data_IF_752236791949
#
_entry.id   IF_752236791949
#
_cell.length_a   1.000
_cell.length_b   1.000
_cell.length_c   1.000
_cell.angle_alpha   90.00
_cell.angle_beta   90.00
_cell.angle_gamma   90.00
#
_symmetry.space_group_name_H-M   'P 1'
#
loop_
_entity.id
_entity.type
_entity.pdbx_description
1 polymer ?
#
# COMPACT_ATOMS: atom_id res chain seq x y z
N UNK A 1 0.85 28.92 -19.55
CA UNK A 1 1.15 29.26 -17.97
C UNK A 1 2.17 30.03 -17.52
N UNK A 2 1.98 30.86 -16.76
CA UNK A 2 3.16 31.35 -16.12
C UNK A 2 4.38 30.59 -15.56
N UNK A 3 5.70 30.35 -15.54
CA UNK A 3 6.74 29.93 -14.81
C UNK A 3 6.56 30.18 -13.40
N UNK A 4 6.31 28.45 -12.88
CA UNK A 4 6.60 29.02 -11.37
C UNK A 4 7.60 29.57 -10.72
N UNK A 5 7.17 30.36 -9.45
CA UNK A 5 8.47 31.47 -8.95
C UNK A 5 9.03 30.72 -7.80
N UNK A 6 9.98 30.64 -7.04
CA UNK A 6 10.66 30.17 -6.19
C UNK A 6 10.83 31.41 -5.00
N UNK A 7 10.46 31.56 -3.72
CA UNK A 7 11.11 32.66 -3.10
C UNK A 7 11.70 32.05 -1.43
N UNK A 8 12.42 32.63 -0.71
CA UNK A 8 12.75 32.14 0.28
C UNK A 8 13.36 33.50 1.17
N UNK A 9 13.11 33.14 2.56
CA UNK A 9 13.76 33.87 3.43
C UNK A 9 15.21 33.61 3.74
N UNK A 10 16.08 34.36 3.78
CA UNK A 10 17.75 34.10 4.31
C UNK A 10 17.83 35.07 5.64
N UNK A 11 18.90 34.52 6.57
CA UNK A 11 19.57 35.18 7.67
C UNK A 11 21.09 34.89 7.52
N UNK A 12 21.78 35.85 7.74
CA UNK A 12 22.93 35.96 7.65
C UNK A 12 23.40 36.22 9.50
N UNK A 13 24.52 35.31 9.58
CA UNK A 13 24.97 34.94 10.73
C UNK A 13 26.59 35.74 10.74
N UNK A 14 27.01 36.00 11.38
CA UNK A 14 28.72 35.70 10.83
C UNK A 14 28.88 35.98 9.60
N UNK A 15 29.63 35.23 9.27
CA UNK A 15 30.19 34.59 7.68
C UNK A 15 29.05 33.70 6.92
N UNK A 16 28.08 32.94 7.99
CA UNK A 16 27.53 32.45 6.87
C UNK A 16 26.05 32.40 6.90
N UNK A 17 25.49 31.95 5.60
CA UNK A 17 24.48 32.40 5.51
C UNK A 17 23.27 31.39 5.49
N UNK A 18 21.64 31.22 6.24
CA UNK A 18 20.56 30.58 6.36
C UNK A 18 19.43 30.75 5.76
N UNK A 19 19.00 29.82 5.00
CA UNK A 19 17.73 30.16 4.22
C UNK A 19 16.65 29.35 5.55
N UNK A 20 15.94 30.02 5.78
CA UNK A 20 15.21 29.91 6.97
C UNK A 20 13.63 29.02 6.31
N UNK A 21 13.32 29.65 5.11
CA UNK A 21 12.39 29.05 4.85
C UNK A 21 12.45 29.22 3.01
N UNK A 22 11.72 28.34 2.34
CA UNK A 22 11.86 28.54 1.11
C UNK A 22 10.15 27.53 0.57
N UNK A 23 9.59 28.56 -0.76
CA UNK A 23 8.48 27.77 -1.35
C UNK A 23 8.33 28.25 -2.68
N UNK A 24 8.00 27.24 -3.45
CA UNK A 24 8.23 27.46 -5.12
C UNK A 24 6.24 27.66 -5.20
N UNK A 25 6.29 28.20 -6.68
CA UNK A 25 4.66 29.04 -6.06
C UNK A 25 4.36 28.82 -7.56
N UNK A 26 3.06 28.42 -8.32
CA UNK A 26 2.34 28.41 -9.01
C UNK A 26 1.06 29.09 -9.08
N UNK A 27 1.05 30.13 -9.99
CA UNK A 27 -0.63 30.55 -10.00
C UNK A 27 -0.56 31.67 -8.79
N UNK A 28 -1.39 31.94 -8.12
CA UNK A 28 -1.42 33.22 -6.76
C UNK A 28 -2.57 32.58 -5.81
N UNK A 29 -2.42 31.53 -5.97
CA UNK A 29 -2.92 30.49 -4.56
C UNK A 29 -1.67 30.52 -3.47
N UNK A 30 -1.97 30.72 -2.49
CA UNK A 30 -1.10 30.30 -1.45
C UNK A 30 -1.56 29.40 -0.69
N UNK A 31 -2.35 27.97 -0.92
CA UNK A 31 -2.87 26.94 -0.88
C UNK A 31 -1.57 26.10 -0.51
N UNK A 32 -1.93 25.02 0.20
CA UNK A 32 -0.04 23.84 -0.20
C UNK A 32 -0.43 22.83 -1.61
N UNK A 33 0.20 22.56 -2.04
CA UNK A 33 -0.49 21.30 -2.73
C UNK A 33 0.77 20.64 -2.29
N UNK A 34 1.98 20.58 -1.15
CA UNK A 34 2.62 19.50 -0.89
C UNK A 34 3.60 20.34 -0.26
N UNK A 35 4.82 19.53 0.79
CA UNK A 35 5.80 20.06 1.04
C UNK A 35 6.88 19.05 0.26
N UNK A 36 8.32 19.28 0.63
CA UNK A 36 9.51 18.68 0.76
C UNK A 36 10.46 18.95 2.05
N UNK A 37 10.91 17.88 2.35
CA UNK A 37 11.93 18.08 3.93
C UNK A 37 13.37 17.07 3.09
N UNK A 38 14.45 18.23 2.74
CA UNK A 38 15.78 18.24 2.12
C UNK A 38 17.19 18.56 2.78
N UNK A 39 17.51 17.62 2.60
CA UNK A 39 19.19 17.83 3.64
C UNK A 39 19.26 19.34 4.42
N UNK A 40 19.33 20.12 2.98
CA UNK A 40 20.40 21.68 3.23
C UNK A 40 19.73 22.41 2.00
N UNK A 41 19.82 23.57 2.26
CA UNK A 41 19.83 24.56 1.18
C UNK A 41 20.44 24.64 0.45
N UNK A 42 20.12 24.28 -0.84
CA UNK A 42 20.71 24.62 -2.14
C UNK A 42 21.44 26.19 -2.34
N UNK A 43 22.16 26.07 -3.73
CA UNK A 43 22.65 27.24 -4.27
C UNK A 43 21.69 28.20 -4.78
N UNK A 44 20.05 28.43 -4.36
CA UNK A 44 19.48 29.16 -4.82
C UNK A 44 19.34 30.41 -3.93
N UNK A 45 19.70 31.61 -4.29
CA UNK A 45 19.99 32.99 -3.22
C UNK A 45 19.31 34.55 -4.58
N UNK A 46 19.17 35.40 -3.88
CA UNK A 46 19.07 36.73 -4.44
C UNK A 46 19.90 37.12 -5.76
N UNK A 47 21.50 36.78 -5.73
CA UNK A 47 22.30 37.45 -6.20
C UNK A 47 21.81 37.92 -8.22
N UNK A 48 21.04 36.81 -8.22
CA UNK A 48 20.77 36.75 -10.02
C UNK A 48 19.20 37.47 -10.17
N UNK A 49 18.79 38.07 -9.68
CA UNK A 49 17.47 38.43 -9.50
C UNK A 49 17.10 39.92 -8.84
N UNK A 50 17.56 40.23 -7.79
CA UNK A 50 17.85 41.55 -7.17
C UNK A 50 18.92 41.87 -6.43
N UNK A 51 20.13 42.68 -7.02
CA UNK A 51 21.13 43.49 -6.17
C UNK A 51 20.92 44.01 -4.87
N UNK A 52 19.36 44.45 -4.69
CA UNK A 52 18.82 45.56 -3.63
C UNK A 52 18.78 44.56 -2.58
N UNK A 53 18.25 43.01 -2.77
CA UNK A 53 18.07 41.99 -1.60
C UNK A 53 19.07 42.06 -1.14
N UNK A 54 20.15 41.05 -2.17
CA UNK A 54 21.48 40.77 -1.72
C UNK A 54 22.28 42.13 -0.78
N UNK A 55 22.26 43.33 -0.73
CA UNK A 55 22.54 44.47 -0.12
C UNK A 55 21.54 44.27 1.19
N UNK A 56 20.67 44.21 1.08
CA UNK A 56 20.00 44.61 2.02
C UNK A 56 20.01 43.00 3.13
N UNK A 57 20.20 41.89 2.60
CA UNK A 57 20.58 40.97 3.64
C UNK A 57 22.33 40.78 3.90
N UNK A 58 23.28 41.81 3.15
CA UNK A 58 24.06 42.62 4.00
C UNK A 58 24.23 43.28 4.82
N UNK A 59 23.35 44.33 4.77
CA UNK A 59 22.95 45.12 5.56
C UNK A 59 21.79 44.89 7.24
N UNK A 60 21.13 44.40 6.74
CA UNK A 60 19.87 44.30 8.03
C UNK A 60 20.21 42.65 8.25
N UNK A 61 20.87 41.66 7.99
CA UNK A 61 20.92 40.77 8.08
C UNK A 61 19.85 39.19 8.11
N UNK A 62 18.54 39.79 7.65
CA UNK A 62 17.37 39.47 7.52
C UNK A 62 16.78 39.53 5.66
N UNK A 63 16.39 38.88 5.01
CA UNK A 63 15.70 39.40 3.73
C UNK A 63 14.99 38.13 3.58
N UNK A 64 13.50 38.49 2.70
CA UNK A 64 12.98 37.48 1.99
C UNK A 64 12.40 38.01 0.93
N UNK A 65 12.29 37.16 0.03
CA UNK A 65 12.20 37.46 -1.29
C UNK A 65 12.01 36.48 -2.82
N UNK A 66 11.43 36.72 -3.69
CA UNK A 66 12.17 35.97 -4.95
C UNK A 66 13.10 35.49 -5.35
N UNK A 67 13.72 34.30 -5.44
CA UNK A 67 14.92 33.76 -5.69
C UNK A 67 14.97 32.50 -7.19
N UNK A 68 16.22 32.63 -7.78
CA UNK A 68 16.24 31.74 -8.64
C UNK A 68 16.56 30.26 -8.67
N UNK A 69 15.59 29.65 -9.22
CA UNK A 69 15.58 28.11 -9.18
C UNK A 69 16.86 27.32 -9.37
N UNK A 70 17.65 27.11 -8.15
CA UNK A 70 18.81 25.85 -8.56
C UNK A 70 18.51 24.68 -8.99
N UNK A 71 19.16 23.81 -9.43
CA UNK A 71 19.23 22.58 -9.74
C UNK A 71 18.20 21.46 -9.29
N UNK A 72 18.43 21.38 -8.12
CA UNK A 72 17.39 20.86 -7.25
C UNK A 72 15.91 21.38 -7.44
N UNK A 73 15.43 22.54 -6.54
CA UNK A 73 14.16 23.28 -7.42
C UNK A 73 13.70 22.76 -8.62
N UNK A 74 14.34 22.99 -9.43
CA UNK A 74 14.33 22.37 -10.66
C UNK A 74 13.80 21.17 -11.20
N UNK A 75 14.03 20.16 -10.52
CA UNK A 75 14.06 18.75 -10.28
C UNK A 75 12.55 18.53 -9.64
N UNK A 76 11.97 19.31 -8.31
CA UNK A 76 10.99 19.27 -7.89
C UNK A 76 10.16 20.13 -8.39
N UNK A 77 10.23 21.02 -9.26
CA UNK A 77 9.15 21.45 -10.46
C UNK A 77 9.12 20.27 -11.26
N UNK A 78 9.71 19.43 -12.11
CA UNK A 78 9.37 18.71 -12.83
C UNK A 78 8.58 17.76 -12.12
N UNK A 79 8.77 17.16 -10.61
CA UNK A 79 8.61 16.11 -9.89
C UNK A 79 6.84 16.59 -9.90
N UNK A 80 6.24 17.69 -9.07
CA UNK A 80 5.31 18.35 -9.11
C UNK A 80 4.46 18.55 -10.44
N UNK A 81 4.67 19.04 -11.64
CA UNK A 81 4.15 18.95 -12.64
C UNK A 81 3.78 17.78 -13.32
N UNK A 82 4.84 16.67 -13.10
CA UNK A 82 4.29 15.51 -12.90
C UNK A 82 3.17 14.95 -12.06
N UNK A 83 3.41 14.71 -10.98
CA UNK A 83 2.53 14.36 -10.05
C UNK A 83 0.73 15.17 -10.77
N UNK A 84 0.94 16.33 -10.83
CA UNK A 84 -0.73 16.79 -11.07
C UNK A 84 -0.95 17.33 -12.50
N UNK A 85 0.04 16.41 -13.42
CA UNK A 85 0.03 16.75 -15.07
C UNK A 85 0.29 17.86 -15.42
N UNK A 86 0.51 18.85 -15.33
CA UNK A 86 0.44 20.31 -15.34
C UNK A 86 -0.49 21.33 -15.59
N UNK A 87 -1.95 20.47 -15.83
CA UNK A 87 -2.92 21.78 -16.32
C UNK A 87 -3.48 21.76 -14.70
N UNK A 88 -3.49 23.43 -14.91
CA UNK A 88 -4.11 24.27 -13.54
C UNK A 88 -3.57 24.06 -12.06
N UNK A 89 -1.96 23.53 -12.18
CA UNK A 89 -1.52 23.87 -10.99
C UNK A 89 -1.59 25.30 -10.20
N UNK A 90 -2.53 25.91 -8.97
CA UNK A 90 -2.02 26.94 -8.23
C UNK A 90 -1.88 26.91 -6.62
N UNK A 91 -1.12 27.02 -6.70
CA UNK A 91 -0.74 26.58 -4.90
C UNK A 91 0.91 26.75 -4.62
N UNK A 92 1.40 26.35 -3.79
CA UNK A 92 2.43 26.44 -2.83
C UNK A 92 2.95 25.39 -2.46
N UNK A 93 4.37 24.84 -3.19
CA UNK A 93 4.97 24.09 -2.83
C UNK A 93 6.39 24.18 -1.99
N UNK A 94 5.98 23.57 -0.38
CA UNK A 94 7.11 24.22 0.59
C UNK A 94 8.40 23.33 0.56
N UNK A 95 9.36 23.87 0.73
CA UNK A 95 10.82 23.45 0.91
C UNK A 95 11.35 23.18 2.56
N UNK A 96 11.32 22.58 3.21
CA UNK A 96 11.78 22.36 4.35
C UNK A 96 13.58 21.27 4.33
N UNK A 97 14.45 22.17 4.77
CA UNK A 97 15.39 21.24 5.14
C UNK A 97 16.04 20.40 6.84
N UNK A 98 16.57 19.68 6.77
CA UNK A 98 17.35 19.31 7.99
C UNK A 98 17.95 20.43 8.90
N UNK A 99 18.57 21.44 8.35
CA UNK A 99 19.33 22.85 8.96
C UNK A 99 19.29 23.44 7.83
N UNK A 100 18.91 24.99 8.36
CA UNK A 100 19.04 26.20 7.38
C UNK A 100 20.68 26.52 7.02
N UNK A 101 21.35 25.66 7.40
CA UNK A 101 22.73 26.72 6.56
C UNK A 101 22.87 26.28 5.46
N UNK A 102 22.81 27.30 4.05
CA UNK A 102 23.21 27.39 2.74
C UNK A 102 24.35 26.92 2.86
N UNK A 103 25.12 25.87 1.92
CA UNK A 103 26.37 25.19 1.13
C UNK A 103 25.97 24.23 0.35
N UNK A 104 26.52 24.51 -0.81
CA UNK A 104 25.92 23.29 -2.48
C UNK A 104 26.58 21.76 -1.81
N UNK A 105 27.60 21.88 -1.35
CA UNK A 105 28.32 20.17 -0.72
C UNK A 105 27.52 19.36 -0.06
N UNK A 106 27.04 18.51 -0.06
CA UNK A 106 26.33 17.84 1.26
C UNK A 106 27.35 17.51 2.23
N UNK A 107 28.60 17.12 1.90
CA UNK A 107 29.03 16.51 3.00
C UNK A 107 29.64 17.76 4.06
N UNK A 108 30.52 18.77 3.48
CA UNK A 108 30.88 20.19 3.44
C UNK A 108 29.73 20.49 4.30
N UNK A 109 28.69 20.49 3.81
CA UNK A 109 27.35 21.08 4.85
C UNK A 109 27.37 20.32 6.08
N UNK A 110 27.30 19.08 5.91
CA UNK A 110 27.17 18.47 7.69
C UNK A 110 27.77 18.24 8.12
N UNK A 111 29.24 18.53 7.46
CA UNK A 111 31.09 18.78 8.42
C UNK A 111 30.48 20.21 9.48
N UNK A 112 29.90 21.22 8.59
CA UNK A 112 29.72 22.92 9.27
C UNK A 112 29.12 22.60 10.07
N UNK A 113 27.54 21.68 9.47
CA UNK A 113 26.30 22.11 10.97
C UNK A 113 27.06 21.10 11.88
N UNK A 114 27.78 20.16 12.16
CA UNK A 114 28.14 19.38 13.14
C UNK A 114 29.05 20.31 14.04
N UNK A 115 29.62 21.13 12.96
CA UNK A 115 30.72 22.20 13.97
C UNK A 115 29.69 23.38 14.64
N UNK A 116 29.03 23.78 13.98
CA UNK A 116 28.02 25.02 14.66
C UNK A 116 27.42 24.48 15.71
N UNK A 117 26.92 23.21 15.76
CA UNK A 117 25.92 22.49 16.79
C UNK A 117 27.07 22.53 18.25
N UNK A 118 27.97 21.93 17.90
CA UNK A 118 29.35 21.56 18.54
C UNK A 118 29.77 22.75 19.55
N UNK A 119 30.06 24.10 18.63
CA UNK A 119 30.30 25.23 19.57
C UNK A 119 28.94 26.61 20.08
N UNK A 120 27.95 25.31 19.74
CA UNK A 120 26.41 26.27 19.94
C UNK A 120 25.86 27.22 19.36
N UNK A 121 27.01 27.73 18.38
CA UNK A 121 26.18 28.80 17.17
C UNK A 121 24.96 28.47 16.35
N UNK A 122 24.70 26.95 16.54
CA UNK A 122 23.42 26.16 15.92
C UNK A 122 22.54 25.70 17.10
N UNK A 123 21.18 25.92 16.89
CA UNK A 123 20.10 24.77 17.76
C UNK A 123 19.48 23.56 16.61
N UNK A 124 19.65 22.60 17.16
CA UNK A 124 19.06 21.15 16.00
C UNK A 124 17.51 21.35 15.83
N UNK A 125 17.36 22.19 16.63
CA UNK A 125 15.45 22.27 16.28
C UNK A 125 15.08 23.52 16.13
N UNK A 126 16.16 24.56 15.80
CA UNK A 126 15.90 25.55 14.87
C UNK A 126 15.52 25.50 13.33
N UNK A 127 15.23 24.32 12.82
CA UNK A 127 14.91 23.79 11.49
C UNK A 127 13.92 23.27 11.62
N UNK A 128 13.14 22.71 12.66
CA UNK A 128 11.74 22.45 12.70
C UNK A 128 10.44 23.52 12.82
N UNK A 129 9.45 22.71 12.39
CA UNK A 129 8.08 23.65 11.92
C UNK A 129 7.16 23.22 13.03
N UNK A 130 6.15 24.31 13.49
CA UNK A 130 5.30 23.91 14.25
C UNK A 130 4.20 22.86 13.99
N UNK A 131 3.74 22.02 14.23
CA UNK A 131 2.10 20.74 14.19
C UNK A 131 1.68 21.50 13.57
N UNK A 132 0.97 23.15 13.72
CA UNK A 132 0.22 23.40 13.09
C UNK A 132 0.21 24.15 11.72
N UNK A 133 1.62 24.11 11.06
CA UNK A 133 1.94 24.35 9.85
C UNK A 133 2.27 22.91 9.42
N UNK A 134 2.97 21.91 9.86
CA UNK A 134 2.83 20.67 9.35
C UNK A 134 1.57 19.93 8.75
N UNK A 135 0.32 20.39 9.73
CA UNK A 135 -1.02 19.69 9.03
C UNK A 135 -1.81 20.44 8.10
N UNK A 136 -1.20 21.80 7.85
CA UNK A 136 -1.06 21.78 6.48
C UNK A 136 -1.39 21.77 5.37
N UNK A 137 -0.23 20.76 5.17
CA UNK A 137 0.01 19.97 4.05
C UNK A 137 -0.76 18.96 3.53
N UNK A 138 -1.29 18.51 2.56
CA UNK A 138 -1.46 17.15 1.88
C UNK A 138 -0.55 16.10 2.24
N UNK A 139 0.68 16.23 2.03
CA UNK A 139 1.70 15.20 2.07
C UNK A 139 2.93 15.95 1.91
N UNK A 140 3.76 15.17 2.49
CA UNK A 140 5.51 15.60 2.30
C UNK A 140 6.53 14.74 1.52
N UNK A 141 7.24 15.18 0.86
CA UNK A 141 8.14 14.27 -0.11
C UNK A 141 9.67 14.25 0.93
N UNK A 142 10.02 13.18 1.46
CA UNK A 142 11.42 12.73 1.83
C UNK A 142 12.48 12.61 1.01
N UNK A 143 13.58 13.03 1.07
CA UNK A 143 14.57 13.11 0.32
C UNK A 143 15.93 14.11 0.48
N UNK A 144 16.18 13.51 1.65
CA UNK A 144 17.73 14.09 2.56
C UNK A 144 19.15 13.15 2.40
N UNK A 145 18.61 12.32 1.10
CA UNK A 145 20.08 11.57 1.12
C UNK A 145 19.91 10.36 1.82
N UNK A 146 21.19 9.83 1.36
CA UNK A 146 21.68 8.45 1.99
C UNK A 146 22.75 7.96 2.69
N UNK A 147 23.55 9.34 2.32
CA UNK A 147 24.73 9.24 3.36
C UNK A 147 25.20 9.11 4.93
N UNK A 148 26.20 8.70 5.41
CA UNK A 148 26.09 8.49 6.55
C UNK A 148 27.45 8.04 7.50
N UNK A 149 28.35 9.19 8.16
CA UNK A 149 28.94 8.67 8.95
C UNK A 149 29.12 8.43 10.32
N UNK A 150 29.86 7.76 11.57
CA UNK A 150 29.71 8.18 12.45
C UNK A 150 30.18 9.20 13.30
N UNK A 151 30.54 10.04 12.82
CA UNK A 151 30.55 11.13 13.32
C UNK A 151 29.51 12.62 13.03
N UNK A 152 28.69 11.92 12.21
CA UNK A 152 27.44 12.53 12.18
C UNK A 152 26.39 12.55 13.54
N UNK A 153 26.50 12.98 14.42
CA UNK A 153 25.70 12.49 15.21
C UNK A 153 24.06 13.89 15.45
N UNK A 154 24.52 14.93 15.44
CA UNK A 154 23.67 15.94 15.47
C UNK A 154 22.48 15.94 14.12
N UNK A 155 22.86 15.50 13.44
CA UNK A 155 22.40 15.28 11.69
C UNK A 155 21.09 14.42 12.09
N UNK A 156 21.74 13.05 13.11
CA UNK A 156 20.50 11.90 13.21
C UNK A 156 19.61 12.24 14.22
N UNK A 157 19.88 13.39 15.62
CA UNK A 157 19.04 13.86 16.03
C UNK A 157 18.27 14.64 15.79
N UNK A 158 18.53 15.16 14.79
CA UNK A 158 17.14 16.47 14.10
C UNK A 158 16.18 15.41 12.73
N UNK A 159 17.33 14.67 12.28
CA UNK A 159 16.14 13.41 11.45
C UNK A 159 15.04 12.75 12.41
N UNK A 160 15.47 12.40 13.38
CA UNK A 160 14.61 11.48 14.64
C UNK A 160 13.41 13.09 14.66
N UNK A 161 13.92 14.03 15.09
CA UNK A 161 12.53 15.15 15.64
C UNK A 161 11.87 15.34 14.36
N UNK A 162 12.22 15.85 13.53
CA UNK A 162 11.31 15.46 12.27
C UNK A 162 10.35 13.92 11.52
N UNK A 163 11.14 13.35 12.13
CA UNK A 163 10.27 11.71 11.85
C UNK A 163 9.31 11.81 13.09
N UNK A 164 9.63 12.27 14.11
CA UNK A 164 8.52 12.25 15.12
C UNK A 164 7.51 13.43 14.84
N UNK A 165 7.83 14.74 14.65
CA UNK A 165 6.88 15.06 14.61
C UNK A 165 5.70 15.20 13.00
N UNK A 166 6.42 14.79 12.04
CA UNK A 166 5.95 13.82 10.83
C UNK A 166 4.70 13.03 11.62
N UNK A 167 5.38 11.89 11.96
CA UNK A 167 4.36 10.88 12.75
C UNK A 167 3.12 11.28 13.32
N UNK A 168 3.75 11.83 14.17
CA UNK A 168 2.48 13.13 15.45
C UNK A 168 1.77 13.85 14.90
N UNK A 169 2.11 14.24 13.24
CA UNK A 169 0.89 14.61 12.70
C UNK A 169 -0.01 14.52 11.99
N UNK A 170 0.34 13.31 11.31
CA UNK A 170 -0.32 11.97 10.94
C UNK A 170 -0.53 12.48 8.95
N UNK A 171 0.60 13.49 9.05
CA UNK A 171 0.72 14.22 7.63
C UNK A 171 1.29 12.94 7.10
N UNK A 172 0.84 12.23 5.79
CA UNK A 172 1.13 11.10 4.87
C UNK A 172 2.67 11.60 4.17
N UNK A 173 3.39 10.55 3.91
CA UNK A 173 4.89 10.91 3.30
C UNK A 173 5.22 9.80 2.26
N UNK A 174 5.92 10.25 1.49
CA UNK A 174 6.60 9.47 0.33
C UNK A 174 8.02 9.58 0.05
N UNK A 175 8.64 8.50 -0.36
CA UNK A 175 10.39 9.00 -0.79
C UNK A 175 10.97 7.64 -1.54
N UNK A 176 11.52 7.70 -2.27
CA UNK A 176 12.42 6.82 -2.38
C UNK A 176 13.72 6.08 -1.41
N UNK A 177 13.27 4.99 -0.17
CA UNK A 177 13.63 4.83 0.41
C UNK A 177 15.18 3.75 0.03
N UNK A 178 16.29 4.00 1.03
CA UNK A 178 17.86 3.16 0.51
C UNK A 178 17.18 1.26 0.86
N UNK A 179 17.56 0.68 0.23
CA UNK A 179 16.93 -0.62 0.56
C UNK A 179 18.13 -1.20 1.89
N UNK A 180 19.27 -0.37 2.28
CA UNK A 180 20.16 -0.66 3.41
C UNK A 180 19.40 0.58 4.46
N UNK A 181 19.91 1.30 3.82
CA UNK A 181 19.27 2.69 5.54
C UNK A 181 18.24 3.02 5.28
N UNK A 182 17.04 3.23 6.50
CA UNK A 182 16.05 3.77 6.53
C UNK A 182 16.15 5.36 6.24
N UNK A 183 17.03 5.53 5.07
CA UNK A 183 17.21 6.77 4.68
C UNK A 183 16.83 7.07 3.37
N UNK A 184 16.55 8.30 2.62
CA UNK A 184 15.73 8.65 1.36
C UNK A 184 16.67 8.97 0.67
N UNK A 185 16.47 8.94 -1.02
CA UNK A 185 17.10 9.47 -1.92
C UNK A 185 17.47 10.57 -2.34
N UNK A 186 18.03 11.65 -2.31
CA UNK A 186 17.95 12.97 -2.84
C UNK A 186 17.19 13.46 -4.16
N UNK A 187 16.80 14.39 -4.19
CA UNK A 187 15.58 14.50 -5.62
C UNK A 187 17.22 14.66 -6.53
N UNK A 188 18.22 15.09 -6.00
CA UNK A 188 19.49 15.78 -7.18
C UNK A 188 20.28 14.58 -7.61
N UNK A 189 20.21 13.11 -6.97
CA UNK A 189 20.20 12.17 -7.78
C UNK A 189 19.62 11.94 -9.15
N UNK A 190 18.65 12.22 -9.50
CA UNK A 190 18.12 12.14 -10.47
C UNK A 190 19.09 12.68 -11.24
N UNK A 191 19.98 13.73 -11.46
CA UNK A 191 20.70 14.34 -12.79
C UNK A 191 22.12 13.36 -13.13
N UNK A 192 22.10 12.04 -12.25
CA UNK A 192 22.61 10.93 -12.66
C UNK A 192 21.69 9.95 -13.41
N UNK A 193 20.51 9.98 -12.57
CA UNK A 193 20.08 8.46 -13.00
C UNK A 193 17.90 9.64 -12.98
N UNK A 194 18.51 10.08 -14.47
CA UNK A 194 17.11 10.37 -14.81
C UNK A 194 15.43 9.75 -14.55
N UNK A 195 15.70 8.55 -14.64
CA UNK A 195 14.36 7.69 -14.30
C UNK A 195 14.21 8.04 -12.89
N UNK A 196 14.86 8.20 -11.42
CA UNK A 196 14.09 8.29 -10.70
C UNK A 196 13.08 9.70 -10.60
N UNK A 197 13.07 10.47 -11.69
CA UNK A 197 11.77 11.76 -11.20
C UNK A 197 10.70 10.63 -11.51
N UNK A 198 10.22 9.28 -12.54
CA UNK A 198 9.45 8.53 -12.78
C UNK A 198 9.06 7.71 -11.71
N UNK A 199 10.09 6.92 -11.13
CA UNK A 199 10.05 6.49 -10.18
C UNK A 199 9.32 7.36 -9.19
N UNK A 200 9.66 8.85 -9.00
CA UNK A 200 8.79 9.04 -7.36
C UNK A 200 7.60 9.63 -7.61
N UNK A 201 7.32 9.98 -9.49
CA UNK A 201 5.91 10.64 -9.65
C UNK A 201 5.18 8.81 -9.28
N UNK A 202 5.73 7.97 -9.74
CA UNK A 202 5.43 6.85 -9.49
C UNK A 202 4.90 6.33 -7.98
N UNK A 203 5.73 6.48 -7.18
CA UNK A 203 5.87 6.14 -5.96
C UNK A 203 4.37 7.46 -5.44
N UNK A 204 4.61 8.48 -5.81
CA UNK A 204 2.96 9.47 -5.36
C UNK A 204 1.74 8.37 -5.78
N UNK A 205 2.01 8.43 -6.94
CA UNK A 205 0.82 8.03 -7.77
C UNK A 205 0.30 6.28 -6.53
N UNK A 206 1.00 5.76 -7.15
CA UNK A 206 0.94 4.47 -5.58
C UNK A 206 0.14 4.59 -4.73
N UNK A 207 1.10 5.98 -3.77
CA UNK A 207 0.14 5.61 -2.47
C UNK A 207 -1.00 7.04 -2.61
N UNK A 208 -1.27 7.91 -3.39
CA UNK A 208 -1.92 8.95 -3.48
C UNK A 208 -2.90 9.15 -4.89
N UNK A 209 -2.64 8.33 -5.38
CA UNK A 209 -3.37 8.16 -6.77
C UNK A 209 -4.25 6.75 -7.49
N UNK A 210 -3.61 5.57 -6.72
CA UNK A 210 -4.51 4.55 -7.06
C UNK A 210 -5.59 4.35 -6.68
N UNK A 211 -6.54 5.32 -7.78
CA UNK A 211 -8.22 4.74 -7.64
C UNK A 211 -8.02 3.13 -7.15
N UNK A 212 -7.77 3.04 -5.93
CA UNK A 212 -8.59 1.86 -5.50
C UNK A 212 -9.44 1.38 -6.34
N UNK A 213 -9.65 0.40 -7.45
CA UNK A 213 -10.89 0.39 -8.01
C UNK A 213 -11.78 -0.47 -7.26
N UNK A 214 -12.80 0.22 -6.88
CA UNK A 214 -13.96 0.07 -5.47
C UNK A 214 -14.56 -1.03 -6.39
N UNK A 215 -15.36 -2.20 -6.04
CA UNK A 215 -16.41 -2.94 -6.39
C UNK A 215 -17.44 -2.49 -5.57
N UNK A 216 -18.86 -3.00 -6.12
CA UNK A 216 -20.00 -3.05 -4.83
C UNK A 216 -19.66 -4.78 -4.70
N UNK A 217 -20.19 -4.86 -3.29
CA UNK A 217 -20.45 -6.02 -2.65
C UNK A 217 -21.21 -7.04 -4.29
N UNK A 218 -21.80 -6.82 -4.31
CA UNK A 218 -22.68 -7.49 -5.72
C UNK A 218 -21.31 -8.19 -6.58
N UNK A 219 -20.52 -7.13 -6.99
CA UNK A 219 -19.63 -7.89 -7.16
C UNK A 219 -18.97 -9.40 -6.83
N UNK A 220 -18.91 -9.47 -6.08
CA UNK A 220 -18.14 -10.76 -5.70
C UNK A 220 -19.12 -11.79 -5.12
N UNK A 221 -20.50 -12.00 -6.27
CA UNK A 221 -21.50 -12.99 -6.40
C UNK A 221 -21.24 -13.65 -7.62
N UNK A 222 -21.54 -14.92 -7.84
CA UNK A 222 -21.27 -15.49 -9.23
C UNK A 222 -22.32 -14.46 -10.04
N UNK A 223 -21.89 -14.64 -11.35
CA UNK A 223 -22.76 -13.57 -12.39
C UNK A 223 -23.27 -14.63 -13.44
N UNK A 224 -22.87 -15.42 -13.69
CA UNK A 224 -23.03 -16.60 -14.57
C UNK A 224 -24.30 -17.28 -13.99
N UNK A 225 -25.37 -18.08 -14.63
CA UNK A 225 -26.53 -19.26 -14.35
C UNK A 225 -25.85 -20.37 -14.68
N UNK A 226 -25.75 -21.07 -13.72
CA UNK A 226 -24.65 -22.77 -13.93
C UNK A 226 -26.12 -23.66 -13.92
N UNK A 227 -25.76 -24.72 -15.14
CA UNK A 227 -26.96 -25.72 -14.96
C UNK A 227 -26.18 -27.05 -13.85
N UNK A 228 -26.62 -27.25 -12.80
CA UNK A 228 -26.15 -28.10 -12.03
C UNK A 228 -26.68 -29.28 -12.21
N UNK A 229 -25.67 -30.14 -13.36
CA UNK A 229 -25.98 -31.48 -13.14
C UNK A 229 -25.18 -32.41 -12.29
N UNK A 230 -25.22 -33.23 -11.57
CA UNK A 230 -24.37 -33.77 -10.79
C UNK A 230 -23.24 -34.77 -11.49
N UNK A 231 -22.11 -35.12 -10.97
CA UNK A 231 -20.56 -35.72 -11.77
C UNK A 231 -21.77 -36.86 -11.45
N UNK A 232 -21.77 -37.74 -10.31
CA UNK A 232 -22.08 -39.08 -10.26
C UNK A 232 -23.33 -39.34 -9.30
N UNK A 233 -24.66 -40.35 -8.79
CA UNK A 233 -25.27 -40.53 -8.37
C UNK A 233 -24.73 -40.97 -6.68
N UNK A 234 -25.14 -40.28 -6.02
CA UNK A 234 -25.26 -40.42 -4.33
C UNK A 234 -25.62 -41.44 -4.15
N UNK A 235 -24.55 -42.66 -3.16
CA UNK A 235 -24.73 -43.46 -2.23
C UNK A 235 -24.91 -43.24 -1.19
N UNK A 236 -26.04 -43.14 -0.33
CA UNK A 236 -26.43 -43.06 0.81
C UNK A 236 -25.58 -43.85 2.02
N UNK A 237 -23.88 -44.08 2.41
CA UNK A 237 -23.75 -45.06 3.13
C UNK A 237 -22.06 -44.52 3.37
N UNK A 238 -21.18 -43.44 3.11
CA UNK A 238 -19.94 -43.18 2.91
C UNK A 238 -19.82 -42.79 4.37
N UNK A 239 -18.97 -43.36 5.34
CA UNK A 239 -18.29 -42.64 6.23
C UNK A 239 -16.63 -42.68 6.03
N UNK A 240 -16.26 -41.10 6.00
CA UNK A 240 -15.24 -40.99 5.60
C UNK A 240 -14.55 -40.29 4.35
N UNK A 241 -13.43 -40.36 3.94
CA UNK A 241 -13.24 -40.22 2.40
C UNK A 241 -14.00 -40.32 1.37
N UNK A 242 -14.59 -39.95 0.44
CA UNK A 242 -14.91 -40.45 -0.87
C UNK A 242 -14.78 -39.42 -1.98
N UNK A 243 -14.68 -39.65 -3.36
CA UNK A 243 -14.93 -39.25 -4.54
C UNK A 243 -16.48 -38.59 -4.14
N UNK A 244 -16.59 -37.04 -4.47
CA UNK A 244 -17.45 -35.99 -4.39
C UNK A 244 -18.40 -36.16 -5.66
N UNK A 245 -19.22 -36.18 -5.39
CA UNK A 245 -20.52 -36.73 -6.82
C UNK A 245 -20.76 -34.72 -7.02
N UNK A 246 -20.02 -34.17 -6.77
CA UNK A 246 -20.39 -32.59 -7.06
C UNK A 246 -18.80 -31.76 -7.68
N UNK A 247 -19.20 -31.21 -9.14
CA UNK A 247 -18.30 -30.63 -9.69
C UNK A 247 -17.90 -29.64 -9.17
N UNK A 248 -16.34 -29.58 -8.56
CA UNK A 248 -15.83 -28.39 -7.97
C UNK A 248 -15.95 -26.91 -9.19
N UNK A 249 -15.63 -27.42 -10.78
CA UNK A 249 -15.56 -26.22 -11.23
C UNK A 249 -17.07 -25.70 -11.76
N UNK A 250 -18.31 -25.83 -11.39
CA UNK A 250 -19.59 -25.48 -11.27
C UNK A 250 -19.32 -24.00 -10.45
N UNK A 251 -18.63 -23.86 -9.44
CA UNK A 251 -18.00 -22.72 -8.78
C UNK A 251 -17.39 -21.77 -9.56
N UNK A 252 -16.14 -22.29 -10.09
CA UNK A 252 -15.26 -21.00 -11.21
C UNK A 252 -16.19 -20.90 -12.38
N UNK A 253 -17.41 -21.66 -13.00
CA UNK A 253 -17.73 -21.55 -14.26
C UNK A 253 -19.07 -19.97 -13.31
N UNK A 254 -19.59 -20.05 -12.28
CA UNK A 254 -20.06 -19.19 -12.31
C UNK A 254 -20.06 -17.83 -12.31
N UNK A 255 -18.72 -17.49 -12.83
CA UNK A 255 -17.58 -16.19 -12.52
C UNK A 255 -17.39 -15.78 -13.94
N UNK A 256 -17.58 -14.83 -14.93
CA UNK A 256 -17.78 -14.86 -16.27
C UNK A 256 -16.34 -14.48 -16.70
N UNK A 257 -15.43 -13.81 -15.51
CA UNK A 257 -14.06 -13.41 -15.99
C UNK A 257 -13.17 -14.33 -16.08
N UNK A 258 -13.07 -15.76 -15.81
CA UNK A 258 -12.48 -17.08 -15.03
C UNK A 258 -12.63 -18.28 -16.08
N UNK A 259 -11.77 -19.10 -15.94
CA UNK A 259 -11.88 -20.22 -16.31
C UNK A 259 -11.29 -20.92 -16.06
N UNK A 260 -11.42 -22.42 -16.02
CA UNK A 260 -10.19 -23.74 -15.94
C UNK A 260 -9.00 -23.51 -16.86
N UNK A 261 -7.27 -23.91 -17.05
CA UNK A 261 -7.06 -23.31 -17.47
C UNK A 261 -7.15 -25.24 -18.76
N UNK A 262 -6.84 -25.49 -20.15
CA UNK A 262 -6.84 -26.52 -21.33
C UNK A 262 -6.09 -27.47 -20.62
N UNK A 263 -6.41 -28.78 -20.43
CA UNK A 263 -5.39 -30.04 -20.13
C UNK A 263 -5.93 -29.85 -18.80
N UNK A 264 -6.15 -29.39 -18.14
CA UNK A 264 -6.61 -29.51 -16.39
C UNK A 264 -8.38 -29.35 -16.48
N UNK A 265 -8.77 -30.16 -14.99
CA UNK A 265 -9.96 -29.86 -14.69
C UNK A 265 -9.67 -30.06 -12.66
N UNK A 266 -10.91 -29.41 -12.24
CA UNK A 266 -11.26 -29.79 -10.98
C UNK A 266 -12.02 -30.73 -10.43
N UNK A 267 -11.55 -31.94 -9.61
CA UNK A 267 -12.00 -33.02 -8.73
C UNK A 267 -12.00 -32.62 -7.49
N UNK A 268 -12.74 -33.41 -6.54
CA UNK A 268 -12.88 -33.01 -5.17
C UNK A 268 -13.29 -34.53 -4.34
N UNK A 269 -12.57 -34.81 -3.24
CA UNK A 269 -12.96 -35.58 -1.97
C UNK A 269 -13.92 -34.95 -0.98
N UNK A 270 -15.11 -36.06 -0.71
CA UNK A 270 -16.07 -35.51 0.32
C UNK A 270 -15.40 -36.18 1.47
N UNK A 271 -15.47 -35.64 3.06
CA UNK A 271 -15.38 -36.47 4.10
C UNK A 271 -16.86 -36.33 4.65
N UNK A 272 -17.35 -37.17 5.13
CA UNK A 272 -18.56 -37.10 6.25
C UNK A 272 -18.32 -38.18 7.75
N UNK A 273 -18.78 -37.53 8.65
CA UNK A 273 -18.51 -38.27 9.86
C UNK A 273 -19.61 -37.58 10.72
N UNK A 274 -20.54 -38.49 10.98
CA UNK A 274 -22.14 -38.09 11.67
C UNK A 274 -22.33 -36.94 10.50
N UNK A 275 -22.31 -36.01 11.81
CA UNK A 275 -23.27 -34.53 11.17
C UNK A 275 -22.19 -33.30 9.97
N UNK A 276 -20.63 -33.85 10.66
CA UNK A 276 -19.30 -32.83 10.10
C UNK A 276 -19.12 -33.87 8.67
N UNK A 277 -18.80 -32.75 8.07
CA UNK A 277 -18.09 -32.54 6.94
C UNK A 277 -16.84 -31.81 5.60
N UNK A 278 -16.57 -32.25 5.81
CA UNK A 278 -15.50 -31.56 4.80
C UNK A 278 -14.99 -31.77 3.42
N UNK A 279 -14.52 -30.90 2.45
CA UNK A 279 -14.09 -31.84 1.34
C UNK A 279 -12.75 -30.95 0.82
N UNK A 280 -11.95 -31.80 0.11
CA UNK A 280 -10.72 -30.63 -0.69
C UNK A 280 -11.05 -30.85 -2.41
N UNK A 281 -10.54 -30.10 -2.81
CA UNK A 281 -10.62 -29.77 -4.14
C UNK A 281 -9.29 -30.31 -4.49
N UNK A 282 -8.89 -30.76 -5.96
CA UNK A 282 -7.64 -30.90 -6.29
C UNK A 282 -8.17 -30.67 -8.16
N UNK A 283 -6.68 -30.12 -8.23
CA UNK A 283 -6.23 -29.83 -9.51
C UNK A 283 -5.77 -30.89 -10.42
N UNK A 284 -6.27 -31.51 -11.30
CA UNK A 284 -5.90 -32.85 -12.17
C UNK A 284 -5.65 -32.88 -13.26
N UNK A 285 -4.62 -33.18 -14.48
CA UNK A 285 -5.18 -33.75 -15.79
C UNK A 285 -6.20 -34.04 -16.41
N UNK A 286 -6.80 -33.48 -17.26
CA UNK A 286 -7.99 -33.82 -18.06
C UNK A 286 -8.69 -35.24 -17.99
N UNK A 287 -7.43 -35.86 -18.89
CA UNK A 287 -7.41 -37.51 -19.32
C UNK A 287 -7.06 -38.07 -17.70
N UNK A 288 -7.36 -37.93 -16.47
CA UNK A 288 -6.96 -38.63 -15.55
C UNK A 288 -8.36 -38.35 -14.67
N UNK A 289 -8.69 -39.41 -13.57
CA UNK A 289 -9.46 -39.62 -12.98
C UNK A 289 -9.17 -39.39 -11.26
N UNK A 290 -9.84 -38.88 -10.05
CA UNK A 290 -9.71 -39.41 -9.08
C UNK A 290 -9.72 -40.97 -8.30
N UNK A 291 -8.71 -41.57 -7.97
CA UNK A 291 -8.32 -42.86 -7.87
C UNK A 291 -9.57 -42.69 -6.23
N UNK A 292 -9.54 -44.37 -5.97
CA UNK A 292 -9.94 -44.29 -4.66
C UNK A 292 -9.25 -43.70 -3.47
N UNK A 293 -9.63 -43.08 -2.33
CA UNK A 293 -9.20 -42.49 -1.69
C UNK A 293 -7.86 -43.18 -0.75
N UNK A 294 -8.34 -44.56 -0.41
CA UNK A 294 -7.37 -45.42 0.20
C UNK A 294 -6.32 -45.81 -0.90
N UNK A 295 -6.12 -45.29 -1.76
CA UNK A 295 -4.80 -45.35 -3.06
C UNK A 295 -3.90 -44.35 -2.88
N UNK A 296 -4.98 -43.03 -2.70
CA UNK A 296 -4.28 -41.73 -2.63
C UNK A 296 -3.04 -41.76 -1.15
N UNK A 297 -1.81 -40.85 -1.73
CA UNK A 297 -0.70 -40.12 -0.79
C UNK A 297 -1.89 -39.44 0.59
N UNK A 298 -1.73 -40.20 1.66
CA UNK A 298 -1.95 -39.28 2.83
C UNK A 298 -1.57 -37.70 3.33
N UNK A 299 -1.86 -36.83 2.58
CA UNK A 299 -1.17 -35.58 3.05
C UNK A 299 -1.70 -34.82 4.48
N UNK A 300 -0.95 -34.36 5.52
CA UNK A 300 -0.95 -33.69 6.82
C UNK A 300 -1.15 -34.39 7.96
N UNK A 301 -0.54 -33.41 9.10
CA UNK A 301 -0.38 -33.67 10.70
C UNK A 301 -1.26 -33.23 11.09
N UNK A 302 -2.56 -33.44 10.92
CA UNK A 302 -4.23 -33.05 11.62
C UNK A 302 -4.91 -33.64 11.91
N UNK A 303 -5.65 -34.05 12.34
CA UNK A 303 -6.83 -34.92 13.25
C UNK A 303 -7.59 -35.83 11.47
N UNK A 304 -7.61 -35.71 10.42
CA UNK A 304 -8.21 -36.01 9.30
C UNK A 304 -7.06 -36.27 8.33
N UNK A 305 -6.59 -37.12 7.92
CA UNK A 305 -5.67 -37.43 6.76
C UNK A 305 -6.26 -37.39 5.22
N UNK A 306 -5.80 -36.42 4.79
CA UNK A 306 -6.58 -35.92 3.63
C UNK A 306 -5.91 -36.80 2.20
N UNK A 307 -6.40 -37.47 1.23
CA UNK A 307 -6.08 -38.10 0.24
C UNK A 307 -5.87 -36.92 -0.79
N UNK A 308 -4.39 -37.25 -1.31
CA UNK A 308 -3.68 -36.34 -2.22
C UNK A 308 -3.22 -37.43 -3.77
N UNK A 309 -3.74 -37.55 -4.75
CA UNK A 309 -3.60 -37.70 -5.46
C UNK A 309 -2.22 -37.76 -6.34
N UNK A 310 -1.32 -38.79 -6.75
CA UNK A 310 0.22 -38.76 -7.18
C UNK A 310 0.83 -37.46 -8.52
N UNK A 311 -0.32 -37.02 -9.14
CA UNK A 311 -0.34 -36.85 -10.42
C UNK A 311 -1.27 -35.18 -9.92
N UNK A 312 -2.14 -34.88 -8.91
CA UNK A 312 -2.31 -33.55 -8.75
C UNK A 312 -1.83 -32.73 -8.21
N UNK A 313 -2.20 -31.40 -8.69
CA UNK A 313 -0.69 -29.99 -8.85
C UNK A 313 -1.07 -29.97 -6.77
N UNK A 314 -0.04 -29.44 -6.64
CA UNK A 314 0.09 -28.44 -4.98
C UNK A 314 -1.16 -27.48 -4.47
N UNK A 315 -1.34 -26.72 -5.67
CA UNK A 315 -2.58 -25.85 -5.27
C UNK A 315 -3.40 -26.18 -6.87
N UNK A 316 -4.34 -25.31 -6.56
CA UNK A 316 -5.72 -25.77 -7.79
C UNK A 316 -5.32 -24.21 -7.89
N UNK A 317 -5.23 -23.03 -7.79
CA UNK A 317 -5.28 -22.07 -8.10
C UNK A 317 -3.83 -22.15 -9.14
N UNK A 318 -3.39 -22.89 -9.24
CA UNK A 318 -2.57 -22.94 -10.63
C UNK A 318 -3.17 -23.09 -11.94
N UNK A 319 -4.49 -23.78 -11.91
CA UNK A 319 -5.31 -23.92 -13.57
C UNK A 319 -6.47 -23.07 -13.59
N UNK A 320 -6.42 -22.17 -12.35
CA UNK A 320 -7.61 -20.77 -12.80
C UNK A 320 -6.69 -20.19 -13.70
N UNK A 321 -7.53 -19.32 -14.53
CA UNK A 321 -6.89 -18.52 -15.58
C UNK A 321 -8.28 -17.12 -15.72
N UNK A 322 -7.87 -16.50 -16.70
CA UNK A 322 -8.90 -15.31 -16.91
C UNK A 322 -8.28 -14.08 -17.46
N UNK A 323 -9.12 -13.27 -17.91
CA UNK A 323 -8.56 -12.18 -18.15
C UNK A 323 -7.36 -10.95 -17.62
N UNK A 324 -7.07 -11.13 -16.90
CA UNK A 324 -6.32 -10.46 -15.84
C UNK A 324 -6.67 -9.72 -15.67
N UNK A 325 -7.80 -9.08 -15.05
CA UNK A 325 -8.42 -7.53 -15.11
C UNK A 325 -8.98 -7.43 -13.55
N UNK A 326 -8.76 -6.22 -13.12
CA UNK A 326 -9.19 -6.06 -11.50
C UNK A 326 -10.40 -6.72 -11.05
N UNK A 327 -11.27 -7.09 -12.27
CA UNK A 327 -12.59 -7.63 -11.55
C UNK A 327 -12.43 -9.76 -11.64
N UNK A 328 -11.83 -9.88 -12.61
CA UNK A 328 -11.17 -11.33 -12.58
C UNK A 328 -10.32 -11.70 -11.06
N UNK A 329 -9.74 -10.92 -10.88
CA UNK A 329 -8.77 -10.60 -9.15
C UNK A 329 -9.46 -11.01 -8.52
N UNK A 330 -10.84 -9.76 -8.24
CA UNK A 330 -11.52 -10.40 -7.45
C UNK A 330 -12.21 -11.46 -7.46
N UNK A 331 -12.89 -12.00 -8.59
CA UNK A 331 -13.63 -13.21 -8.80
C UNK A 331 -12.75 -14.38 -8.35
N UNK A 332 -11.31 -14.24 -8.15
CA UNK A 332 -10.55 -15.18 -8.21
C UNK A 332 -10.50 -15.59 -6.71
N UNK A 333 -10.30 -14.28 -5.89
CA UNK A 333 -10.06 -13.77 -4.22
C UNK A 333 -11.17 -14.44 -3.72
N UNK A 334 -12.45 -14.83 -4.68
CA UNK A 334 -13.61 -15.18 -3.82
C UNK A 334 -13.67 -16.90 -4.06
N UNK A 335 -13.55 -17.30 -5.57
CA UNK A 335 -13.27 -18.35 -5.83
C UNK A 335 -12.46 -19.35 -4.53
N UNK A 336 -11.58 -18.74 -4.45
CA UNK A 336 -10.25 -19.46 -3.67
C UNK A 336 -10.98 -19.77 -2.47
N UNK A 337 -11.80 -18.89 -1.79
CA UNK A 337 -12.57 -19.30 -0.43
C UNK A 337 -13.75 -20.38 -0.62
N UNK A 338 -14.13 -20.29 -1.59
CA UNK A 338 -15.13 -21.25 -1.87
C UNK A 338 -14.94 -22.35 -2.51
N UNK A 339 -14.01 -22.64 -2.84
CA UNK A 339 -13.20 -23.96 -2.95
C UNK A 339 -12.21 -24.51 -1.76
N UNK A 340 -11.96 -24.12 -1.22
CA UNK A 340 -10.94 -24.30 0.36
C UNK A 340 -12.25 -24.98 1.36
N UNK A 341 -13.52 -24.15 1.08
CA UNK A 341 -14.73 -24.79 1.74
C UNK A 341 -16.09 -25.71 1.05
N UNK A 342 -14.87 -26.44 0.27
CA UNK A 342 -15.81 -26.82 -0.53
C UNK A 342 -16.60 -28.51 -0.30
N UNK A 343 -18.04 -28.50 0.09
CA UNK A 343 -18.42 -29.73 0.83
C UNK A 343 -18.06 -29.73 2.36
N UNK A 344 -17.83 -28.54 2.81
CA UNK A 344 -17.55 -28.26 4.39
C UNK A 344 -18.97 -28.51 4.93
N UNK A 345 -19.36 -28.71 6.24
CA UNK A 345 -20.63 -28.61 6.53
C UNK A 345 -20.57 -28.20 8.34
N UNK A 346 -21.46 -27.56 9.06
CA UNK A 346 -21.23 -27.45 10.69
C UNK A 346 -19.84 -26.94 11.09
N UNK A 347 -18.79 -27.08 11.58
CA UNK A 347 -17.88 -26.91 12.44
C UNK A 347 -16.56 -26.78 10.73
N UNK A 348 -17.11 -27.56 9.65
CA UNK A 348 -15.72 -26.88 8.64
C UNK A 348 -16.28 -25.50 7.94
N UNK A 349 -17.28 -25.01 8.29
CA UNK A 349 -17.84 -24.02 7.52
C UNK A 349 -17.52 -22.65 8.42
N UNK A 350 -16.36 -21.84 7.71
CA UNK A 350 -15.50 -20.98 8.35
C UNK A 350 -15.80 -19.64 7.24
N UNK A 351 -15.82 -19.26 6.13
CA UNK A 351 -15.93 -18.73 4.94
C UNK A 351 -17.39 -18.60 4.72
N UNK A 352 -18.36 -19.17 4.84
CA UNK A 352 -19.83 -19.53 4.37
C UNK A 352 -20.41 -18.70 5.38
N UNK A 353 -19.94 -18.35 6.57
CA UNK A 353 -20.26 -17.23 7.30
C UNK A 353 -19.88 -15.54 7.11
N UNK A 354 -19.14 -15.42 6.65
CA UNK A 354 -18.08 -13.99 6.50
C UNK A 354 -19.33 -13.75 5.45
N UNK A 355 -19.90 -12.46 5.84
CA UNK A 355 -20.69 -11.02 4.93
C UNK A 355 -19.70 -10.28 4.68
N UNK A 356 -19.27 -10.37 3.35
CA UNK A 356 -18.11 -9.46 2.66
C UNK A 356 -18.88 -7.69 2.96
N UNK A 357 -18.15 -6.85 3.54
CA UNK A 357 -18.64 -5.15 3.36
C UNK A 357 -18.63 -4.54 2.30
N UNK A 358 -19.11 -3.47 2.10
CA UNK A 358 -19.77 -2.96 2.86
C UNK A 358 -21.58 -3.96 2.94
N UNK A 359 -22.09 -3.96 4.33
CA UNK A 359 -23.39 -4.29 4.19
C UNK A 359 -24.72 -3.06 3.69
N UNK A 360 -25.58 -3.37 2.84
CA UNK A 360 -26.53 -2.37 2.18
C UNK A 360 -27.03 -1.75 3.00
N UNK A 361 -27.55 -0.68 3.12
CA UNK A 361 -27.82 0.95 3.97
C UNK A 361 -28.56 0.38 5.26
N UNK A 362 -29.62 -0.77 4.96
CA UNK A 362 -30.36 -1.50 5.93
C UNK A 362 -29.20 -1.23 7.38
N UNK A 363 -28.41 -1.94 7.06
CA UNK A 363 -27.57 -3.24 7.80
C UNK A 363 -26.08 -2.05 8.47
N UNK A 364 -26.39 -1.25 9.55
CA UNK A 364 -25.29 -0.37 10.06
C UNK A 364 -24.44 -1.33 10.23
N UNK A 365 -23.16 -1.05 10.59
CA UNK A 365 -21.94 -1.14 11.45
C UNK A 365 -22.57 -0.74 13.00
N UNK A 366 -22.80 0.46 13.40
CA UNK A 366 -23.61 0.45 14.67
C UNK A 366 -24.79 -0.36 15.26
N UNK A 367 -24.52 -1.59 15.11
CA UNK A 367 -25.97 -2.88 15.49
C UNK A 367 -24.88 -3.40 16.33
N UNK A 368 -23.28 -3.15 16.29
CA UNK A 368 -22.42 -3.94 17.96
C UNK A 368 -21.54 -2.98 18.33
N UNK A 369 -21.43 -2.99 19.71
CA UNK A 369 -20.08 -2.43 20.13
C UNK A 369 -18.90 -2.87 19.93
N UNK A 370 -18.28 -2.34 18.82
CA UNK A 370 -17.22 -2.92 18.53
C UNK A 370 -16.04 -2.23 19.45
N UNK A 371 -14.83 -3.16 19.53
CA UNK A 371 -13.62 -2.96 20.01
C UNK A 371 -12.84 -3.05 18.69
N UNK A 372 -12.09 -1.99 18.46
CA UNK A 372 -11.41 -1.81 17.80
C UNK A 372 -10.13 -2.19 17.88
N UNK A 373 -9.53 -2.95 17.43
CA UNK A 373 -7.98 -3.28 17.18
C UNK A 373 -6.99 -2.80 16.26
N UNK A 374 -7.82 -2.48 15.28
CA UNK A 374 -7.06 -1.11 14.26
C UNK A 374 -7.81 -0.42 14.05
N UNK A 375 -7.47 0.86 13.12
CA UNK A 375 -7.87 2.20 12.81
C UNK A 375 -9.15 1.42 11.85
N UNK A 376 -10.17 2.23 11.54
CA UNK A 376 -11.29 2.03 10.46
C UNK A 376 -10.66 1.74 9.33
N UNK A 377 -11.25 1.07 8.43
CA UNK A 377 -10.68 1.05 7.06
C UNK A 377 -10.98 2.34 6.29
N UNK A 378 -10.12 3.01 5.78
CA UNK A 378 -10.35 3.97 4.67
C UNK A 378 -11.36 4.08 3.63
N UNK A 379 -11.31 2.67 3.32
CA UNK A 379 -11.84 1.89 2.40
C UNK A 379 -12.32 1.01 2.41
N UNK A 380 -14.10 0.42 2.92
CA UNK A 380 -14.60 -0.66 3.47
C UNK A 380 -14.95 -1.89 2.33
N UNK A 381 -15.25 -1.32 1.26
CA UNK A 381 -15.66 -1.59 -0.10
C UNK A 381 -14.63 -2.77 -0.78
N UNK A 382 -14.86 -4.06 -1.32
CA UNK A 382 -13.94 -4.48 -1.95
C UNK A 382 -13.57 -3.79 -2.65
N UNK A 383 -11.67 -3.88 -3.30
CA UNK A 383 -11.01 -3.19 -4.25
C UNK A 383 -9.90 -3.69 -4.28
N UNK A 384 -9.47 -3.14 -5.44
CA UNK A 384 -8.41 -3.74 -6.51
C UNK A 384 -6.94 -2.73 -6.27
N UNK A 385 -5.58 -2.85 -6.70
CA UNK A 385 -4.78 -1.74 -6.29
C UNK A 385 -3.64 -3.12 -6.75
N UNK A 386 -2.53 -2.64 -7.54
CA UNK A 386 -1.44 -3.24 -7.46
C UNK A 386 -0.32 -2.34 -5.96
N UNK A 387 0.54 -3.61 -5.53
CA UNK A 387 1.28 -3.05 -4.22
C UNK A 387 2.64 -2.76 -4.38
N UNK A 388 3.12 -2.51 -4.07
CA UNK A 388 4.61 -1.79 -4.01
C UNK A 388 5.98 -2.26 -4.82
N UNK A 389 5.67 -4.06 -4.60
CA UNK A 389 6.22 -4.88 -5.69
C UNK A 389 5.41 -5.14 -6.97
N UNK A 390 4.27 -4.03 -7.17
CA UNK A 390 3.73 -4.14 -8.13
C UNK A 390 3.05 -5.43 -8.63
N UNK A 391 2.59 -6.79 -7.84
CA UNK A 391 1.64 -8.04 -7.72
C UNK A 391 0.45 -7.15 -7.65
N UNK A 392 -0.83 -8.00 -8.36
CA UNK A 392 -2.09 -7.26 -8.30
C UNK A 392 -2.79 -7.96 -6.67
N UNK A 393 -3.22 -7.26 -6.17
CA UNK A 393 -3.87 -7.11 -4.91
C UNK A 393 -5.06 -6.73 -4.61
N UNK A 394 -5.77 -7.46 -3.79
CA UNK A 394 -7.66 -7.31 -3.38
C UNK A 394 -7.83 -7.52 -2.12
N UNK A 395 -8.38 -6.62 -1.72
CA UNK A 395 -8.14 -6.56 -0.08
C UNK A 395 -10.07 -6.26 -0.52
N UNK A 396 -10.79 -6.69 1.01
CA UNK A 396 -12.08 -6.85 0.98
C UNK A 396 -12.07 -7.10 2.73
N UNK A 397 -13.39 -6.42 3.39
CA UNK A 397 -13.31 -7.09 4.74
C UNK A 397 -15.13 -7.82 4.93
N UNK A 398 -15.20 -8.17 5.99
CA UNK A 398 -16.06 -8.81 6.26
C UNK A 398 -16.07 -9.34 7.67
N UNK A 399 -17.37 -9.63 8.11
CA UNK A 399 -18.06 -9.52 9.13
C UNK A 399 -18.55 -11.36 9.34
N UNK A 400 -17.85 -11.65 10.81
CA UNK A 400 -17.90 -12.60 11.09
C UNK A 400 -18.87 -12.92 12.31
N UNK A 401 -19.76 -13.86 12.55
CA UNK A 401 -20.56 -13.65 13.60
C UNK A 401 -20.67 -15.46 14.51
N UNK A 402 -19.24 -15.90 13.83
CA UNK A 402 -19.34 -17.25 15.05
C UNK A 402 -18.30 -17.29 15.68
N UNK A 403 -19.11 -17.57 17.32
CA UNK A 403 -18.38 -17.42 18.22
C UNK A 403 -18.27 -16.00 19.13
N UNK A 404 -16.55 -15.34 18.99
CA UNK A 404 -17.23 -13.78 19.22
C UNK A 404 -17.23 -13.32 17.39
N UNK A 405 -18.39 -12.47 17.30
CA UNK A 405 -18.47 -11.44 16.43
C UNK A 405 -17.06 -10.37 15.79
N UNK A 406 -16.40 -10.89 14.84
CA UNK A 406 -14.91 -10.10 14.13
C UNK A 406 -15.67 -9.55 13.03
N UNK A 407 -14.56 -7.96 12.87
CA UNK A 407 -14.42 -7.77 11.55
C UNK A 407 -13.36 -8.20 11.06
N UNK A 408 -13.04 -8.48 9.57
CA UNK A 408 -12.09 -9.07 9.49
C UNK A 408 -11.55 -8.10 8.08
N UNK A 409 -10.04 -8.08 8.03
CA UNK A 409 -9.66 -7.34 6.54
C UNK A 409 -8.82 -8.95 6.07
N UNK A 410 -9.10 -9.07 4.82
CA UNK A 410 -8.76 -10.06 3.83
C UNK A 410 -7.97 -9.55 2.90
N UNK A 411 -6.90 -9.78 2.86
CA UNK A 411 -5.42 -9.37 1.70
C UNK A 411 -5.09 -10.69 0.90
N UNK A 412 -5.53 -10.67 -0.59
CA UNK A 412 -5.23 -11.36 -1.54
C UNK A 412 -3.60 -10.78 -2.30
N UNK A 413 -2.63 -11.44 -2.56
CA UNK A 413 -1.96 -10.93 -2.94
C UNK A 413 -1.34 -11.76 -4.36
N UNK A 414 -1.84 -11.34 -5.71
CA UNK A 414 -1.49 -12.64 -6.86
C UNK A 414 -0.14 -12.79 -7.46
N UNK A 415 0.23 -13.53 -8.15
CA UNK A 415 1.63 -13.46 -8.89
C UNK A 415 1.33 -12.57 -9.88
N UNK A 416 2.65 -12.10 -10.12
CA UNK A 416 2.23 -11.18 -11.55
C UNK A 416 1.87 -12.27 -13.12
N UNK A 417 2.26 -13.77 -12.82
CA UNK A 417 2.39 -14.39 -13.91
C UNK A 417 1.18 -15.31 -14.04
N UNK A 418 0.27 -15.34 -12.96
CA UNK A 418 -1.08 -15.93 -12.75
C UNK A 418 -1.68 -15.53 -12.05
N UNK A 419 -3.16 -16.53 -11.61
CA UNK A 419 -3.61 -16.43 -9.97
C UNK A 419 -3.25 -17.03 -8.78
N UNK A 420 -1.99 -17.72 -8.74
CA UNK A 420 -1.30 -18.41 -7.79
C UNK A 420 -1.02 -17.05 -6.51
N UNK A 421 -1.85 -17.40 -5.23
CA UNK A 421 -2.15 -16.08 -4.79
C UNK A 421 -1.41 -16.43 -3.05
N UNK A 422 -0.53 -15.07 -2.16
CA UNK A 422 -0.34 -15.51 -0.83
C UNK A 422 -1.71 -14.95 -0.07
N UNK A 423 -2.50 -15.66 0.42
CA UNK A 423 -3.70 -15.16 1.61
C UNK A 423 -3.56 -14.71 2.70
N UNK A 424 -3.90 -13.51 3.42
CA UNK A 424 -3.27 -12.77 4.71
C UNK A 424 -5.08 -12.37 5.14
N UNK A 425 -5.34 -13.11 6.57
CA UNK A 425 -6.02 -12.57 7.15
C UNK A 425 -6.23 -11.61 8.38
N UNK A 426 -6.68 -10.91 8.95
CA UNK A 426 -6.72 -9.80 9.97
C UNK A 426 -7.78 -9.76 10.82
N UNK A 427 -7.57 -9.90 12.07
CA UNK A 427 -9.11 -9.02 13.03
C UNK A 427 -8.72 -7.63 13.24
N UNK A 428 -9.63 -6.85 12.67
CA UNK A 428 -9.54 -5.66 12.69
C UNK A 428 -10.53 -4.92 13.92
N UNK A 429 -11.49 -5.49 14.32
CA UNK A 429 -12.26 -5.56 15.35
C UNK A 429 -12.91 -6.45 16.03
N UNK A 430 -13.60 -6.43 17.61
CA UNK A 430 -14.28 -7.61 17.81
C UNK A 430 -15.47 -7.59 18.31
N UNK A 431 -16.61 -7.62 18.67
CA UNK A 431 -17.58 -7.50 19.43
C UNK A 431 -18.50 -8.23 20.32
N UNK A 432 -19.47 -8.62 20.68
CA UNK A 432 -20.06 -9.21 22.03
C UNK A 432 -19.93 -11.01 21.17
N UNK A 433 -20.07 -12.01 21.94
CA UNK A 433 -20.65 -13.71 21.25
C UNK A 433 -21.76 -13.44 20.72
N UNK A 434 -21.84 -13.85 19.47
CA UNK A 434 -23.31 -14.21 18.42
C UNK A 434 -23.52 -15.78 18.58
N UNK A 435 -22.93 -16.14 17.91
CA UNK A 435 -23.29 -18.08 17.11
C UNK A 435 -22.45 -18.94 17.90
N UNK A 436 -22.83 -19.80 19.02
CA UNK A 436 -21.63 -20.81 18.95
C UNK A 436 -22.53 -22.40 18.32
N UNK A 437 -21.90 -22.98 17.68
CA UNK A 437 -21.85 -24.30 16.90
C UNK A 437 -22.04 -25.49 18.00
#
# INVERSE_FOLDING_TARGET
MNQPKAFGTFTKRGSHSFRTSAYIQWGISIKSIGAALLLNPGSANFDKLSSELTTALHTLGNVEGEIYTDPTMKLLIKIIEGIYAAEHLDGRFQIYNLFNLQNTDNKHAIDQFESLVESGEYDIMESLVTHNELITHPWIYLGWGVEQKSKWKSIGLVKESWLNLISNSGVPTFGKKHSKTNDYYHPSYAIYRPTMINELINLYNQKFKIKKQRFSQYATKPNLLIDHTPVEQWVESDFGWFISPSNPETIVSGFSHLHIKEGYKLRAYQYTHGANGNGIVWAIPEDTELPDPNECTQVNEHIISTPKPVFALDDFMQIIDGDKSPMSYLQASIIFHDLHEFGAVWHGTQWGQDVILPLNEDYSLGNHDWEMIEDIPEVIEPHFYYCDEGNPTVVFHTINDIGTVTMNRYVHTFSKSDYTLKFERFIIATAGGEIIF
#
